data_IF_182776992667
#
_entry.id   IF_182776992667
#
_cell.length_a   1.000
_cell.length_b   1.000
_cell.length_c   1.000
_cell.angle_alpha   90.00
_cell.angle_beta   90.00
_cell.angle_gamma   90.00
#
_symmetry.space_group_name_H-M   'P 1'
#
loop_
_entity.id
_entity.type
_entity.pdbx_description
1 polymer ?
#
# COMPACT_ATOMS: atom_id res chain seq x y z
N UNK A 1 -24.89 -9.57 -20.53
CA UNK A 1 -24.85 -10.19 -19.20
C UNK A 1 -25.90 -9.71 -18.93
N UNK A 2 -26.80 -10.62 -17.34
CA UNK A 2 -27.81 -9.99 -17.08
C UNK A 2 -27.99 -8.89 -15.93
N UNK A 3 -28.74 -7.82 -15.67
CA UNK A 3 -28.85 -6.94 -14.68
C UNK A 3 -28.78 -8.01 -13.31
N UNK A 4 -28.31 -7.60 -12.17
CA UNK A 4 -28.26 -8.54 -11.19
C UNK A 4 -27.43 -9.52 -10.87
N UNK A 5 -26.32 -9.65 -12.15
CA UNK A 5 -25.13 -10.82 -11.30
C UNK A 5 -23.48 -9.74 -10.61
N UNK A 6 -23.82 -10.67 -9.57
CA UNK A 6 -22.86 -10.20 -8.38
C UNK A 6 -21.31 -11.31 -8.37
N UNK A 7 -20.14 -10.83 -8.80
CA UNK A 7 -19.02 -11.54 -8.43
C UNK A 7 -18.46 -11.37 -7.46
N UNK A 8 -18.21 -12.47 -6.41
CA UNK A 8 -17.30 -12.01 -5.60
C UNK A 8 -15.86 -12.11 -5.68
N UNK A 9 -15.05 -11.47 -4.78
CA UNK A 9 -13.61 -11.39 -5.38
C UNK A 9 -12.95 -11.92 -3.64
N UNK A 10 -12.24 -12.67 -3.74
CA UNK A 10 -12.09 -12.96 -1.93
C UNK A 10 -13.29 -13.04 -1.14
N UNK A 11 -13.25 -13.11 0.10
CA UNK A 11 -14.18 -12.81 1.13
C UNK A 11 -14.89 -11.29 1.47
N UNK A 12 -14.29 -10.24 0.92
CA UNK A 12 -14.73 -9.01 1.43
C UNK A 12 -15.07 -8.66 0.42
N UNK A 13 -14.73 -8.51 -1.12
CA UNK A 13 -15.04 -7.38 -2.03
C UNK A 13 -16.10 -7.72 -2.82
N UNK A 14 -17.30 -7.54 -3.16
CA UNK A 14 -18.61 -7.81 -4.18
C UNK A 14 -19.09 -7.01 -5.18
N UNK A 15 -18.98 -7.15 -6.38
CA UNK A 15 -18.99 -6.44 -7.63
C UNK A 15 -20.18 -6.52 -8.19
N UNK A 16 -21.06 -6.04 -7.82
CA UNK A 16 -22.51 -6.20 -8.72
C UNK A 16 -22.77 -5.36 -9.97
N UNK A 17 -23.30 -6.11 -11.39
CA UNK A 17 -23.93 -5.37 -11.88
C UNK A 17 -24.99 -4.75 -11.94
N UNK A 18 -25.34 -3.44 -11.48
CA UNK A 18 -26.81 -2.68 -11.60
C UNK A 18 -27.80 -2.47 -12.29
N UNK A 19 -27.22 -2.26 -13.74
CA UNK A 19 -27.46 -2.15 -14.94
C UNK A 19 -26.89 -2.19 -16.07
N UNK A 20 -27.22 -2.44 -17.40
CA UNK A 20 -27.13 -1.55 -18.34
C UNK A 20 -27.43 -0.69 -19.44
N UNK A 21 -27.34 0.22 -19.81
CA UNK A 21 -27.83 1.49 -20.62
C UNK A 21 -27.38 1.19 -21.84
N UNK A 22 -27.63 1.07 -23.08
CA UNK A 22 -26.90 1.35 -24.73
C UNK A 22 -25.57 0.35 -24.04
N UNK A 23 -24.24 0.84 -24.30
CA UNK A 23 -23.09 0.59 -24.43
C UNK A 23 -22.24 0.39 -22.76
N UNK A 24 -23.13 1.29 -21.55
CA UNK A 24 -22.70 1.73 -20.69
C UNK A 24 -23.34 0.54 -19.35
N UNK A 25 -22.32 -0.21 -18.71
CA UNK A 25 -22.69 -0.95 -17.76
C UNK A 25 -22.28 -0.30 -16.28
N UNK A 26 -23.54 -0.06 -15.40
CA UNK A 26 -23.50 0.55 -14.20
C UNK A 26 -22.77 -0.90 -12.62
N UNK A 27 -21.63 -0.74 -12.79
CA UNK A 27 -21.68 -1.46 -11.36
C UNK A 27 -21.26 -0.76 -9.83
N UNK A 28 -21.97 -1.52 -8.99
CA UNK A 28 -21.91 -1.52 -7.88
C UNK A 28 -20.64 -2.17 -7.02
N UNK A 29 -19.60 -1.49 -6.11
CA UNK A 29 -18.39 -2.12 -5.90
C UNK A 29 -18.57 -2.15 -4.19
N UNK A 30 -18.68 -3.07 -3.69
CA UNK A 30 -18.33 -3.14 -1.72
C UNK A 30 -16.73 -3.71 -1.85
N UNK A 31 -16.44 -2.61 -1.19
CA UNK A 31 -15.09 -3.25 -0.25
C UNK A 31 -15.05 -2.49 0.97
N UNK A 32 -14.50 -3.20 1.94
CA UNK A 32 -13.54 -2.86 2.98
C UNK A 32 -12.92 -1.46 3.03
N UNK A 33 -12.87 -0.45 3.54
CA UNK A 33 -12.14 0.86 3.79
C UNK A 33 -10.77 0.96 3.57
N UNK A 34 -9.91 -0.35 3.73
CA UNK A 34 -8.81 -0.54 3.85
C UNK A 34 -8.31 -0.83 2.11
N UNK A 35 -9.47 -0.74 1.48
CA UNK A 35 -9.18 -1.29 -0.25
C UNK A 35 -9.20 -0.09 -1.02
N UNK A 36 -8.71 0.85 -1.64
CA UNK A 36 -8.69 1.45 -2.76
C UNK A 36 -8.64 1.13 -4.07
N UNK A 37 -10.24 1.48 -4.24
CA UNK A 37 -10.83 1.32 -5.75
C UNK A 37 -10.66 2.28 -6.56
N UNK A 38 -9.94 2.26 -7.70
CA UNK A 38 -9.68 2.86 -8.66
C UNK A 38 -10.91 2.59 -9.87
N UNK A 39 -10.26 3.64 -11.06
CA UNK A 39 -11.16 3.37 -12.29
C UNK A 39 -9.13 3.21 -12.99
N UNK A 40 -9.57 2.16 -14.13
CA UNK A 40 -8.12 1.19 -14.46
C UNK A 40 -7.66 2.50 -15.39
N UNK A 41 -8.19 3.75 -15.94
CA UNK A 41 -7.81 4.89 -16.58
C UNK A 41 -6.37 5.41 -15.65
N UNK A 42 -7.20 5.61 -14.46
CA UNK A 42 -6.50 6.70 -13.26
C UNK A 42 -5.91 5.63 -13.25
N UNK A 43 -5.50 4.88 -12.12
CA UNK A 43 -4.48 3.76 -11.80
C UNK A 43 -3.73 3.74 -12.70
N UNK A 44 -3.73 3.19 -14.00
CA UNK A 44 -2.52 3.59 -15.03
C UNK A 44 -1.65 4.80 -14.83
N UNK A 45 -2.64 6.43 -15.00
CA UNK A 45 -1.78 7.51 -14.99
C UNK A 45 -1.24 7.34 -13.62
N UNK A 46 -1.52 6.79 -12.57
CA UNK A 46 -1.17 6.71 -11.11
C UNK A 46 0.29 5.61 -11.06
N UNK A 47 0.55 4.74 -11.97
CA UNK A 47 0.73 3.47 -11.37
C UNK A 47 1.01 2.33 -12.64
N UNK A 48 2.43 3.29 -12.68
CA UNK A 48 3.29 2.12 -13.87
C UNK A 48 4.31 1.89 -13.14
N UNK A 49 4.08 2.17 -11.62
CA UNK A 49 4.93 1.29 -10.75
C UNK A 49 4.44 -0.20 -10.71
N UNK A 50 5.09 -1.18 -11.01
CA UNK A 50 4.86 -2.46 -10.91
C UNK A 50 5.31 -2.37 -9.45
N UNK A 51 4.37 -3.19 -8.47
CA UNK A 51 4.66 -3.31 -7.23
C UNK A 51 5.94 -3.53 -7.10
N UNK A 52 6.65 -2.79 -6.27
CA UNK A 52 8.06 -3.25 -6.49
C UNK A 52 8.62 -3.89 -5.29
N UNK A 53 9.26 -4.84 -5.76
CA UNK A 53 9.12 -6.49 -5.09
C UNK A 53 9.91 -5.98 -3.26
N UNK A 54 9.45 -6.40 -2.50
CA UNK A 54 9.68 -5.86 -1.40
C UNK A 54 11.39 -6.47 -0.84
N UNK A 55 12.48 -7.15 -1.10
CA UNK A 55 13.24 -7.19 -1.58
C UNK A 55 14.44 -6.04 -2.08
N UNK A 56 13.60 -5.26 -3.59
CA UNK A 56 14.05 -5.13 -3.91
C UNK A 56 14.09 -2.94 -3.06
N UNK A 57 13.15 -2.83 -2.50
CA UNK A 57 13.12 -1.94 -2.05
C UNK A 57 13.94 -1.97 -0.55
N UNK A 58 13.80 -2.90 -0.12
CA UNK A 58 15.04 -3.47 1.48
C UNK A 58 16.57 -3.19 0.82
N UNK A 59 16.70 -3.47 -0.08
CA UNK A 59 18.36 -3.10 -0.89
C UNK A 59 18.57 -1.94 -1.25
N UNK A 60 17.48 -1.47 -2.01
CA UNK A 60 17.71 -0.12 -2.70
C UNK A 60 17.90 1.15 -1.13
N UNK A 61 16.80 0.70 -0.32
CA UNK A 61 17.46 1.21 0.91
C UNK A 61 18.73 1.45 1.81
N UNK A 62 19.11 -0.09 1.72
CA UNK A 62 20.31 -0.49 2.48
C UNK A 62 21.41 0.35 1.63
N UNK A 63 21.35 0.16 0.48
CA UNK A 63 22.09 0.66 -0.47
C UNK A 63 22.78 2.20 -0.27
N UNK A 64 21.90 3.19 -0.11
CA UNK A 64 21.80 4.87 0.38
C UNK A 64 21.83 5.29 1.91
N UNK A 65 21.24 4.00 2.80
CA UNK A 65 20.92 3.90 4.58
C UNK A 65 21.79 3.29 4.99
N UNK A 66 22.54 3.08 5.87
CA UNK A 66 23.07 2.34 6.57
C UNK A 66 22.02 2.10 8.10
N UNK A 67 22.74 1.21 9.24
CA UNK A 67 21.91 1.17 10.18
C UNK A 67 21.97 2.40 10.92
N UNK A 68 21.25 2.72 11.88
CA UNK A 68 20.85 4.22 12.72
C UNK A 68 20.78 5.24 11.88
N UNK A 69 20.13 5.13 10.90
CA UNK A 69 19.39 6.97 10.41
C UNK A 69 18.64 7.41 10.71
N UNK A 70 18.51 8.54 11.07
CA UNK A 70 17.27 9.38 11.01
C UNK A 70 16.53 9.30 9.90
N UNK A 71 15.17 8.99 10.55
CA UNK A 71 13.85 9.32 9.38
C UNK A 71 12.58 10.00 10.40
N UNK A 72 11.91 10.16 9.15
CA UNK A 72 10.46 10.57 9.58
C UNK A 72 9.30 9.69 9.37
N UNK A 73 8.52 9.05 9.98
CA UNK A 73 7.78 8.31 9.54
C UNK A 73 6.30 8.84 9.85
N UNK A 74 5.04 8.55 9.09
CA UNK A 74 3.89 8.95 9.70
C UNK A 74 2.90 7.44 9.70
N UNK A 75 2.35 7.22 11.07
CA UNK A 75 2.09 6.13 11.89
C UNK A 75 0.27 5.46 10.79
N UNK A 76 0.08 6.91 10.83
CA UNK A 76 -1.58 6.76 10.36
C UNK A 76 -1.35 7.61 8.60
N UNK A 77 -2.31 6.95 7.98
CA UNK A 77 -2.66 8.15 6.94
C UNK A 77 -2.54 9.63 7.59
N UNK A 78 -2.55 9.83 6.83
CA UNK A 78 -2.59 11.97 7.03
C UNK A 78 -2.06 12.45 8.83
N UNK A 79 -1.36 11.65 9.15
CA UNK A 79 -0.93 11.82 10.52
C UNK A 79 0.74 12.65 10.35
N UNK A 80 0.59 13.74 11.47
CA UNK A 80 2.09 14.20 11.27
C UNK A 80 3.26 13.46 11.44
N UNK A 81 4.19 14.00 10.56
CA UNK A 81 5.32 12.95 10.85
C UNK A 81 5.88 13.07 11.87
N UNK A 82 6.01 11.83 12.89
CA UNK A 82 7.49 11.53 13.77
C UNK A 82 8.66 11.58 13.20
N UNK A 83 9.43 12.53 13.81
CA UNK A 83 11.21 11.79 13.60
C UNK A 83 11.52 10.65 14.59
N UNK A 84 12.32 10.02 14.14
CA UNK A 84 12.97 9.19 14.85
C UNK A 84 14.26 8.33 13.96
N UNK A 85 14.37 7.47 14.74
CA UNK A 85 15.67 6.48 14.00
C UNK A 85 15.49 5.17 14.19
N UNK A 86 16.33 4.18 13.12
CA UNK A 86 16.17 3.10 13.08
C UNK A 86 16.94 2.25 13.54
N UNK A 87 16.74 1.34 14.57
CA UNK A 87 17.12 0.51 15.14
C UNK A 87 17.71 -0.76 14.25
N UNK A 88 17.96 -0.51 13.01
CA UNK A 88 18.30 -2.07 12.33
C UNK A 88 18.36 -1.83 11.11
N UNK A 89 19.18 -2.21 10.15
CA UNK A 89 18.83 -2.22 8.70
C UNK A 89 17.54 -2.66 8.27
N UNK A 90 16.87 -2.56 7.03
CA UNK A 90 15.68 -2.74 6.55
C UNK A 90 15.87 -4.07 5.83
N UNK A 91 14.51 -5.05 6.22
CA UNK A 91 14.37 -6.06 6.34
C UNK A 91 12.93 -6.40 5.32
N UNK A 92 12.60 -7.70 5.05
CA UNK A 92 11.33 -8.46 4.39
C UNK A 92 10.62 -9.10 5.48
N UNK A 93 9.60 -8.57 6.06
CA UNK A 93 8.39 -9.46 6.85
C UNK A 93 7.86 -10.51 6.22
N UNK A 94 7.95 -11.08 7.15
CA UNK A 94 6.80 -12.68 7.30
C UNK A 94 5.90 -12.70 6.47
N UNK A 95 5.73 -11.57 6.45
CA UNK A 95 4.25 -11.16 5.36
C UNK A 95 4.83 -10.54 4.18
N UNK A 96 5.62 -10.88 3.80
CA UNK A 96 6.01 -9.97 2.51
C UNK A 96 6.01 -8.73 2.54
N UNK A 97 6.25 -7.78 3.45
CA UNK A 97 6.41 -6.58 3.44
C UNK A 97 8.07 -6.27 3.74
N UNK A 98 8.35 -4.61 3.00
CA UNK A 98 9.58 -4.13 3.28
C UNK A 98 9.12 -3.41 4.64
N UNK A 99 10.12 -3.53 5.53
CA UNK A 99 9.88 -2.86 6.51
C UNK A 99 11.16 -2.47 7.09
N UNK A 100 11.07 -1.16 8.58
CA UNK A 100 12.05 -1.19 9.17
C UNK A 100 11.96 -0.67 10.52
N UNK A 101 12.42 -1.06 11.31
CA UNK A 101 12.36 -0.95 13.39
C UNK A 101 12.70 0.18 13.76
N UNK A 102 11.80 0.76 14.48
CA UNK A 102 12.17 2.75 14.62
C UNK A 102 11.90 2.47 16.43
N UNK A 103 12.49 3.68 16.89
CA UNK A 103 13.47 3.37 18.20
C UNK A 103 12.24 3.90 18.80
N UNK A 104 11.84 3.91 19.91
CA UNK A 104 10.51 3.88 20.59
C UNK A 104 9.01 3.38 20.27
N UNK A 105 9.43 2.73 19.05
CA UNK A 105 8.08 1.45 17.86
C UNK A 105 8.15 -0.32 18.36
N UNK A 106 7.05 0.00 18.83
CA UNK A 106 6.94 -1.82 19.11
C UNK A 106 6.79 -2.68 18.08
N UNK A 107 6.28 -2.24 16.76
CA UNK A 107 6.09 -2.42 15.50
C UNK A 107 7.29 -2.53 14.65
N UNK A 108 7.24 -3.31 13.71
CA UNK A 108 7.82 -2.33 12.19
C UNK A 108 7.07 -1.47 11.55
N UNK A 109 7.37 -0.46 11.15
CA UNK A 109 7.07 0.26 9.78
C UNK A 109 7.27 0.17 9.11
N UNK A 110 6.71 -0.24 7.82
CA UNK A 110 7.25 -0.39 6.22
C UNK A 110 7.16 1.39 5.31
N UNK A 111 8.22 0.85 5.01
CA UNK A 111 9.37 1.70 3.81
C UNK A 111 8.51 2.41 3.47
N UNK A 112 7.38 2.37 3.34
CA UNK A 112 6.87 3.47 2.36
C UNK A 112 5.87 4.72 3.18
N UNK A 113 6.03 4.25 4.51
CA UNK A 113 5.67 5.32 5.37
C UNK A 113 6.27 6.29 6.15
N UNK A 114 7.95 5.62 5.41
CA UNK A 114 9.13 6.25 6.26
C UNK A 114 9.94 7.06 5.62
N UNK A 115 10.56 7.94 5.44
CA UNK A 115 11.38 8.55 4.77
C UNK A 115 12.71 9.44 5.06
N UNK A 116 14.20 8.91 5.16
CA UNK A 116 15.30 9.26 5.29
C UNK A 116 15.46 10.52 5.42
N UNK A 117 16.07 11.22 6.38
CA UNK A 117 16.06 12.60 7.00
C UNK A 117 17.71 12.42 6.80
N UNK A 118 17.99 13.18 5.84
CA UNK A 118 19.66 13.84 5.86
C UNK A 118 20.12 14.54 6.98
#
# INVERSE_FOLDING_TARGET
RRPGETLHIGDNITVTVLGSQGDQVRLGITAPDDVAIHRSEIYQQIGNVRPVPPAELVESWNRTHPAQVAVEYRPLRDSIPIRTRTLTQAKVSASGMAVIWLEGQATPVLLRNCTAVS
#
